data_IF_310655689355
#
_entry.id   IF_310655689355
#
_cell.length_a   1.000
_cell.length_b   1.000
_cell.length_c   1.000
_cell.angle_alpha   90.00
_cell.angle_beta   90.00
_cell.angle_gamma   90.00
#
_symmetry.space_group_name_H-M   'P 1'
#
loop_
_entity.id
_entity.type
_entity.pdbx_description
1 polymer ?
#
# COMPACT_ATOMS: atom_id res chain seq x y z
N UNK A 1 2.54 5.97 -5.37
CA UNK A 1 2.10 5.81 -3.96
C UNK A 1 1.12 7.14 -3.39
N UNK A 2 0.34 7.35 -2.84
CA UNK A 2 -0.21 8.95 -2.48
C UNK A 2 -0.91 8.50 -1.18
N UNK A 3 -0.41 9.44 0.00
CA UNK A 3 -0.89 9.17 1.08
C UNK A 3 -2.35 10.22 1.32
N UNK A 4 -3.44 9.22 1.44
CA UNK A 4 -4.84 9.51 1.40
C UNK A 4 -5.53 9.95 2.81
N UNK A 5 -5.00 8.88 3.88
CA UNK A 5 -5.69 8.91 4.77
C UNK A 5 -5.08 8.81 6.24
N UNK A 6 -5.58 9.90 7.16
CA UNK A 6 -4.66 8.97 8.64
C UNK A 6 -5.92 9.24 9.63
N UNK A 7 -5.01 8.63 10.64
CA UNK A 7 -5.91 8.59 12.17
C UNK A 7 -4.88 8.98 13.19
N UNK A 8 -5.74 10.17 13.69
CA UNK A 8 -4.74 11.04 14.90
C UNK A 8 -5.99 10.70 16.17
N UNK A 9 -5.88 10.24 17.88
CA UNK A 9 -6.49 10.14 18.41
C UNK A 9 -7.62 9.47 18.52
N UNK A 10 -7.71 8.53 17.44
CA UNK A 10 -8.96 8.22 17.09
C UNK A 10 -10.03 9.23 16.34
N UNK A 11 -9.21 10.16 15.54
CA UNK A 11 -10.18 11.20 14.84
C UNK A 11 -9.18 10.48 13.35
N UNK A 12 -10.56 10.00 12.45
CA UNK A 12 -10.16 9.86 10.87
C UNK A 12 -9.91 11.37 10.10
N UNK A 13 -9.33 11.34 8.65
CA UNK A 13 -8.98 12.52 8.16
C UNK A 13 -8.44 12.14 6.87
N UNK A 14 -8.75 12.65 5.89
CA UNK A 14 -8.98 12.41 4.47
C UNK A 14 -10.47 12.50 3.60
N UNK A 15 -10.11 13.07 2.35
CA UNK A 15 -11.36 12.64 1.92
C UNK A 15 -10.54 12.01 0.36
N UNK A 16 -11.12 11.42 0.40
CA UNK A 16 -10.49 9.96 -1.22
C UNK A 16 -11.60 9.36 -1.62
N UNK A 17 -12.03 9.42 -3.33
CA UNK A 17 -12.27 8.14 -3.90
C UNK A 17 -10.89 7.34 -4.30
N UNK A 18 -10.76 6.22 -3.82
CA UNK A 18 -10.06 4.97 -4.13
C UNK A 18 -10.28 4.57 -5.36
N UNK A 19 -9.08 3.91 -6.02
CA UNK A 19 -9.22 3.36 -7.30
C UNK A 19 -9.87 1.67 -7.26
N UNK A 20 -10.05 1.08 -5.86
CA UNK A 20 -10.84 0.04 -5.25
C UNK A 20 -12.39 0.46 -5.79
N UNK A 21 -13.03 1.56 -5.06
CA UNK A 21 -13.91 2.07 -4.71
C UNK A 21 -14.29 2.67 -6.43
N UNK A 22 -13.20 3.21 -6.90
CA UNK A 22 -13.91 2.99 -8.57
C UNK A 22 -14.23 1.79 -9.02
N UNK A 23 -13.62 0.60 -9.25
CA UNK A 23 -13.75 -0.61 -9.48
C UNK A 23 -15.13 -1.53 -9.19
N UNK A 24 -15.19 -1.02 -7.68
CA UNK A 24 -16.48 -1.55 -7.13
C UNK A 24 -17.83 -0.97 -7.93
N UNK A 25 -17.59 0.58 -8.43
CA UNK A 25 -18.57 1.29 -8.62
C UNK A 25 -19.06 0.86 -10.20
N UNK A 26 -17.88 0.63 -11.01
CA UNK A 26 -17.93 0.12 -12.27
C UNK A 26 -18.29 -1.34 -12.30
N UNK A 27 -17.96 -2.40 -11.31
CA UNK A 27 -18.61 -3.80 -11.40
C UNK A 27 -20.11 -3.64 -11.11
N UNK A 28 -20.96 -2.98 -10.56
CA UNK A 28 -21.80 -2.40 -9.99
C UNK A 28 -22.79 -1.66 -11.02
N UNK A 29 -21.71 -1.82 -12.28
CA UNK A 29 -22.60 -1.00 -13.42
C UNK A 29 -22.79 0.27 -13.00
N UNK A 30 -22.31 0.95 -12.32
CA UNK A 30 -22.66 2.35 -11.54
C UNK A 30 -22.07 3.73 -13.10
N UNK A 31 -22.50 4.40 -13.73
CA UNK A 31 -22.09 5.27 -14.53
C UNK A 31 -21.02 6.34 -13.91
N UNK A 32 -19.80 6.03 -13.76
CA UNK A 32 -18.72 7.06 -13.25
C UNK A 32 -18.74 8.39 -14.03
N UNK A 33 -18.82 8.70 -15.38
CA UNK A 33 -18.54 9.79 -16.06
C UNK A 33 -19.05 10.75 -15.17
N UNK A 34 -20.52 11.44 -15.02
CA UNK A 34 -20.78 12.67 -14.69
C UNK A 34 -20.18 12.59 -12.83
N UNK A 35 -20.47 11.27 -12.10
CA UNK A 35 -19.87 11.23 -10.94
C UNK A 35 -18.40 11.51 -10.89
N UNK A 36 -17.42 11.23 -11.36
CA UNK A 36 -15.83 11.36 -11.56
C UNK A 36 -15.66 12.66 -11.42
N UNK A 37 -16.66 13.74 -12.33
CA UNK A 37 -15.90 14.76 -12.40
C UNK A 37 -16.57 15.86 -11.56
N UNK A 38 -17.60 15.62 -10.94
CA UNK A 38 -18.40 16.04 -9.30
C UNK A 38 -17.83 15.92 -8.35
N UNK A 39 -17.44 14.52 -8.48
CA UNK A 39 -16.05 14.39 -7.30
C UNK A 39 -14.44 15.21 -7.38
N UNK A 40 -13.93 14.72 -8.71
CA UNK A 40 -13.23 15.67 -8.66
C UNK A 40 -13.03 17.23 -8.68
N UNK A 41 -14.46 17.58 -8.75
CA UNK A 41 -14.59 19.18 -8.69
C UNK A 41 -14.23 19.38 -7.20
N UNK A 42 -15.48 18.42 -6.37
CA UNK A 42 -15.38 18.43 -4.93
C UNK A 42 -14.28 18.14 -4.11
N UNK A 43 -13.14 17.48 -4.58
CA UNK A 43 -12.11 17.23 -4.36
C UNK A 43 -11.39 18.26 -4.17
N UNK A 44 -11.01 19.19 -5.36
CA UNK A 44 -10.24 20.35 -5.61
C UNK A 44 -11.13 21.68 -5.04
N UNK A 45 -11.96 21.54 -4.89
CA UNK A 45 -12.59 22.69 -3.71
C UNK A 45 -12.37 22.30 -2.42
N UNK A 46 -12.17 21.44 -1.63
CA UNK A 46 -11.94 20.93 -0.41
C UNK A 46 -9.77 21.38 -0.55
N UNK A 47 -9.25 21.39 -1.37
CA UNK A 47 -8.07 21.28 -1.45
C UNK A 47 -7.56 22.62 -1.46
N UNK A 48 -8.15 23.22 -2.16
CA UNK A 48 -8.32 24.88 -2.34
C UNK A 48 -8.39 25.97 -0.52
N UNK A 49 -9.45 24.86 -0.35
CA UNK A 49 -10.09 25.44 1.45
C UNK A 49 -8.70 24.85 2.43
N UNK A 50 -8.43 23.86 2.16
CA UNK A 50 -7.22 22.69 2.73
C UNK A 50 -5.55 24.24 2.83
N UNK A 51 -5.72 24.35 1.76
CA UNK A 51 -4.36 25.17 1.39
C UNK A 51 -4.70 26.58 2.16
N UNK A 52 -5.64 26.99 2.47
CA UNK A 52 -6.39 28.28 2.71
C UNK A 52 -6.10 28.47 4.12
N UNK A 53 -6.49 27.28 4.51
CA UNK A 53 -6.71 27.37 6.18
C UNK A 53 -5.42 27.03 7.11
N UNK A 54 -4.35 26.33 5.60
CA UNK A 54 -2.86 26.37 6.47
C UNK A 54 -2.24 27.20 6.24
N UNK A 55 -2.62 28.33 5.03
CA UNK A 55 -2.01 29.88 5.13
C UNK A 55 -2.43 30.79 5.98
N UNK A 56 -3.46 30.09 6.63
CA UNK A 56 -3.74 31.27 7.90
C UNK A 56 -2.91 30.57 9.19
N UNK A 57 -2.85 29.67 9.27
CA UNK A 57 -2.46 29.36 10.84
C UNK A 57 -0.66 29.47 10.72
N UNK A 58 -0.39 28.73 9.61
CA UNK A 58 1.26 28.44 9.33
C UNK A 58 1.81 29.31 8.26
N UNK A 59 3.42 29.19 7.96
CA UNK A 59 3.80 29.38 6.92
C UNK A 59 4.70 28.26 6.29
N UNK A 60 3.97 27.31 5.50
CA UNK A 60 4.57 26.08 4.48
C UNK A 60 5.58 26.84 3.46
N UNK A 61 6.76 26.99 3.61
CA UNK A 61 7.73 27.49 2.06
C UNK A 61 7.14 26.06 1.56
N UNK A 62 7.44 24.92 1.98
CA UNK A 62 8.05 23.43 1.16
C UNK A 62 6.70 22.87 0.43
N UNK A 63 5.45 23.94 0.66
CA UNK A 63 4.25 23.28 0.23
C UNK A 63 4.04 23.05 -1.17
N UNK A 64 3.97 21.50 -2.06
CA UNK A 64 3.73 21.49 -3.13
C UNK A 64 2.18 21.24 -3.37
N UNK A 65 1.42 22.09 -3.74
CA UNK A 65 0.38 22.01 -3.95
C UNK A 65 -0.43 21.25 -5.19
N UNK A 66 0.55 21.55 -6.00
CA UNK A 66 0.41 20.04 -7.73
C UNK A 66 0.50 18.47 -6.93
N UNK A 67 1.14 18.25 -5.67
CA UNK A 67 1.78 17.20 -4.82
C UNK A 67 1.14 16.57 -3.90
N UNK A 68 0.16 17.31 -3.61
CA UNK A 68 -0.59 17.53 -2.37
C UNK A 68 -1.77 16.23 -2.48
N UNK A 69 -1.50 15.44 -1.66
CA UNK A 69 -2.88 14.02 -2.42
C UNK A 69 -3.20 13.96 -0.59
N UNK A 70 -2.97 14.14 0.54
CA UNK A 70 -4.16 14.30 1.69
C UNK A 70 -4.61 15.46 1.80
N UNK A 71 -5.76 15.37 1.36
CA UNK A 71 -7.04 16.24 1.03
C UNK A 71 -7.92 15.90 2.46
N UNK A 72 -7.57 16.95 3.03
CA UNK A 72 -7.91 17.25 4.90
C UNK A 72 -8.04 18.40 5.50
N UNK A 73 -9.37 19.66 5.01
CA UNK A 73 -9.30 20.71 5.46
C UNK A 73 -9.66 20.66 7.05
N UNK A 74 -10.07 20.02 7.22
CA UNK A 74 -10.44 20.04 8.96
C UNK A 74 -8.62 19.76 9.90
N UNK A 75 -8.17 19.08 9.23
CA UNK A 75 -6.85 18.55 10.12
C UNK A 75 -5.96 19.97 9.97
N UNK A 76 -6.07 20.66 8.87
CA UNK A 76 -5.25 22.10 8.43
C UNK A 76 -6.13 23.47 9.56
N UNK A 77 -7.41 22.70 9.35
CA UNK A 77 -7.86 23.88 10.98
C UNK A 77 -7.81 23.31 12.11
N UNK A 78 -7.70 22.55 12.84
CA UNK A 78 -6.89 21.96 13.39
C UNK A 78 -5.55 22.07 14.19
N UNK A 79 -4.51 22.33 13.25
CA UNK A 79 -3.14 22.30 13.10
C UNK A 79 -3.04 24.20 12.92
N UNK A 80 -3.63 24.98 12.23
CA UNK A 80 -3.75 26.36 12.09
C UNK A 80 -4.50 26.86 13.41
N UNK A 81 -5.27 26.21 14.67
CA UNK A 81 -5.67 26.58 15.96
C UNK A 81 -4.66 26.64 17.05
N UNK A 82 -3.54 27.62 17.28
CA UNK A 82 -2.96 27.09 18.53
C UNK A 82 -3.67 26.43 20.17
N UNK A 83 -4.71 26.60 20.18
CA UNK A 83 -5.48 26.34 21.30
C UNK A 83 -6.17 24.97 21.22
N UNK A 84 -6.06 24.45 19.90
CA UNK A 84 -7.29 23.59 19.69
C UNK A 84 -6.25 22.16 20.41
N UNK A 85 -6.83 21.41 21.08
CA UNK A 85 -6.74 20.32 22.02
C UNK A 85 -5.77 18.98 20.97
N UNK A 86 -6.13 18.56 19.49
CA UNK A 86 -6.13 17.74 18.99
C UNK A 86 -5.03 17.99 18.62
N UNK A 87 -3.77 19.14 18.27
CA UNK A 87 -3.10 20.04 17.89
C UNK A 87 -1.58 19.39 18.11
N UNK A 88 -1.12 19.12 19.28
CA UNK A 88 -0.30 18.64 20.08
C UNK A 88 -0.29 17.03 18.98
N UNK A 89 -1.68 16.17 19.19
CA UNK A 89 -1.30 14.85 18.90
C UNK A 89 -0.91 15.02 17.30
N UNK A 90 -1.48 15.84 16.42
CA UNK A 90 -1.05 16.04 14.99
C UNK A 90 -0.01 15.96 14.70
N UNK A 91 0.86 17.62 15.26
CA UNK A 91 2.47 17.59 15.48
C UNK A 91 3.26 16.80 15.68
N UNK A 92 2.86 15.54 16.88
CA UNK A 92 3.75 14.65 17.07
C UNK A 92 3.58 13.38 16.08
N UNK A 93 2.63 13.28 15.39
CA UNK A 93 2.28 12.05 14.29
C UNK A 93 3.14 12.50 13.14
N UNK A 94 2.80 13.72 12.55
CA UNK A 94 3.51 14.75 11.36
C UNK A 94 5.37 14.55 12.02
N UNK A 95 5.64 15.10 12.29
CA UNK A 95 7.15 14.94 13.04
C UNK A 95 7.22 13.44 13.27
N UNK A 96 7.17 12.35 13.53
CA UNK A 96 6.95 11.14 13.34
C UNK A 96 7.54 10.65 12.05
N UNK A 97 6.44 10.84 11.11
CA UNK A 97 6.90 11.11 9.79
C UNK A 97 7.82 11.49 9.11
N UNK A 98 8.18 12.67 9.78
CA UNK A 98 8.64 13.35 8.95
C UNK A 98 10.82 13.18 9.62
N UNK A 99 10.62 11.96 11.05
CA UNK A 99 12.09 11.72 11.01
C UNK A 99 11.71 10.14 11.36
N UNK A 100 11.40 9.19 11.31
CA UNK A 100 11.07 7.91 11.10
C UNK A 100 11.11 7.04 9.98
N UNK A 101 12.25 7.78 8.97
CA UNK A 101 12.26 7.13 7.78
C UNK A 101 14.00 7.18 7.29
N UNK A 102 14.41 6.40 6.23
CA UNK A 102 15.51 6.16 5.58
C UNK A 102 15.70 7.37 4.47
N UNK A 103 14.62 7.95 3.64
CA UNK A 103 14.81 9.04 2.64
C UNK A 103 16.09 9.78 2.67
N UNK A 104 15.95 9.78 1.33
CA UNK A 104 17.05 11.28 0.93
C UNK A 104 16.18 11.84 0.04
N UNK A 105 16.94 13.37 1.06
CA UNK A 105 16.10 14.89 0.50
C UNK A 105 17.55 15.47 -1.03
N UNK A 106 16.61 15.30 -2.02
CA UNK A 106 17.60 16.23 -3.39
C UNK A 106 17.11 17.73 -3.31
N UNK A 107 17.91 18.63 -3.75
CA UNK A 107 17.28 19.90 -3.97
C UNK A 107 17.45 20.02 -5.58
N UNK A 108 16.56 19.83 -6.77
CA UNK A 108 17.16 19.76 -8.19
C UNK A 108 17.41 21.09 -8.34
N UNK A 109 16.71 22.03 -8.56
CA UNK A 109 17.12 23.29 -8.75
C UNK A 109 17.60 24.17 -7.71
N UNK A 110 18.90 24.72 -7.61
CA UNK A 110 19.76 25.48 -6.11
C UNK A 110 19.20 27.17 -6.30
N UNK A 111 18.13 27.44 -7.32
CA UNK A 111 17.64 28.74 -7.43
C UNK A 111 16.34 28.51 -6.97
N UNK A 112 15.49 26.97 -6.66
CA UNK A 112 14.78 26.82 -5.88
C UNK A 112 14.43 25.94 -4.42
N UNK A 113 15.53 26.89 -3.47
CA UNK A 113 16.00 25.53 -2.43
C UNK A 113 14.83 25.13 -1.64
N UNK A 114 13.45 25.55 -2.13
CA UNK A 114 12.20 25.21 -1.23
C UNK A 114 11.51 23.52 -1.86
N UNK A 115 12.17 23.84 -3.17
CA UNK A 115 11.30 22.52 -3.73
C UNK A 115 12.54 21.49 -3.50
N UNK A 116 11.95 20.69 -2.41
CA UNK A 116 12.72 19.51 -1.97
C UNK A 116 11.92 18.24 -2.84
N UNK A 117 12.65 17.15 -3.52
CA UNK A 117 12.36 15.85 -3.93
C UNK A 117 13.16 15.22 -3.05
N UNK A 118 12.20 14.04 -2.88
CA UNK A 118 12.43 12.52 -1.52
C UNK A 118 12.88 11.39 -2.54
N UNK A 119 13.62 10.89 -2.33
CA UNK A 119 14.24 9.56 -3.17
C UNK A 119 14.04 8.86 -2.37
N UNK A 120 14.03 7.50 -1.94
CA UNK A 120 13.48 6.29 -1.38
C UNK A 120 13.88 5.02 -2.12
N UNK A 121 14.01 4.02 -1.87
CA UNK A 121 14.42 2.60 -1.27
C UNK A 121 12.72 2.21 -1.84
N UNK A 122 11.73 2.98 -0.48
CA UNK A 122 10.64 2.41 -0.24
C UNK A 122 9.37 3.51 -1.03
N UNK A 123 8.75 3.38 -2.20
CA UNK A 123 7.67 4.40 -3.09
C UNK A 123 6.76 4.87 -1.33
N UNK A 124 6.12 3.90 -0.48
CA UNK A 124 5.19 4.16 0.63
C UNK A 124 6.40 4.98 1.41
N UNK A 125 7.54 4.87 1.74
CA UNK A 125 8.23 5.88 2.83
C UNK A 125 8.66 7.34 1.79
N UNK A 126 8.63 7.43 0.75
CA UNK A 126 8.48 8.52 -0.06
C UNK A 126 7.26 9.85 0.18
N UNK A 127 6.20 8.17 -0.22
CA UNK A 127 4.67 9.15 -0.05
C UNK A 127 4.57 9.73 1.34
N UNK A 128 4.80 9.04 2.52
CA UNK A 128 4.48 9.32 4.02
C UNK A 128 5.59 10.54 4.37
N UNK A 129 6.57 10.60 3.86
CA UNK A 129 7.40 12.19 3.82
C UNK A 129 7.11 13.50 2.88
N UNK A 130 6.48 12.72 2.04
CA UNK A 130 6.50 14.14 0.96
C UNK A 130 4.82 14.50 1.64
N UNK A 131 3.88 14.11 2.07
CA UNK A 131 2.73 14.19 3.01
C UNK A 131 3.29 14.91 3.98
N UNK A 132 3.94 14.56 4.85
CA UNK A 132 4.49 15.41 6.75
C UNK A 132 4.91 16.34 5.43
N UNK A 133 5.95 16.82 4.67
CA UNK A 133 6.50 18.15 3.75
C UNK A 133 5.06 19.16 3.71
N UNK A 134 3.93 18.58 2.83
CA UNK A 134 3.15 19.09 2.27
C UNK A 134 2.12 19.86 3.22
N UNK A 135 1.47 19.36 4.45
CA UNK A 135 0.80 19.51 5.62
C UNK A 135 1.79 20.76 6.68
N UNK A 136 3.50 20.83 6.04
CA UNK A 136 3.68 21.93 7.05
C UNK A 136 5.38 21.26 7.84
N UNK A 137 5.11 20.18 7.90
CA UNK A 137 6.64 19.30 8.51
C UNK A 137 7.14 18.31 6.99
N UNK A 138 8.11 19.56 6.95
CA UNK A 138 9.14 19.06 5.53
C UNK A 138 10.30 18.48 6.40
N UNK A 139 10.84 17.32 5.85
CA UNK A 139 12.25 16.84 6.01
C UNK A 139 12.91 17.60 5.34
N UNK A 140 13.79 18.43 5.87
CA UNK A 140 15.03 19.25 4.92
C UNK A 140 16.18 18.46 4.92
N UNK A 141 16.83 17.85 5.78
CA UNK A 141 18.09 17.18 5.33
C UNK A 141 18.48 16.52 6.71
N UNK A 142 19.19 15.64 6.09
CA UNK A 142 19.62 14.17 7.25
C UNK A 142 21.60 14.36 6.82
N UNK A 143 22.39 15.00 8.21
CA UNK A 143 23.39 14.33 7.97
C UNK A 143 23.66 12.95 9.27
N UNK A 144 25.29 12.72 9.80
CA UNK A 144 25.23 11.32 10.41
C UNK A 144 25.17 12.34 12.14
N UNK A 145 25.10 13.40 12.14
CA UNK A 145 25.10 14.49 13.36
C UNK A 145 23.76 15.05 13.27
N UNK A 146 22.66 14.87 12.36
CA UNK A 146 22.06 16.06 12.09
C UNK A 146 20.75 15.25 11.62
N UNK A 147 19.60 15.78 11.84
CA UNK A 147 18.04 15.60 11.00
C UNK A 147 17.25 17.14 10.90
N UNK A 148 16.98 17.70 10.04
CA UNK A 148 16.70 19.26 10.20
C UNK A 148 15.38 18.81 9.18
N UNK A 149 14.42 19.12 10.10
CA UNK A 149 13.03 19.63 9.68
C UNK A 149 12.34 20.56 10.03
N UNK A 150 11.59 21.00 9.42
CA UNK A 150 10.69 22.23 10.05
C UNK A 150 9.43 21.64 10.59
N UNK A 151 8.95 22.02 11.83
CA UNK A 151 7.49 22.17 12.42
C UNK A 151 6.64 23.62 12.32
N UNK A 152 5.57 23.33 11.02
CA UNK A 152 4.83 24.60 11.23
C UNK A 152 5.69 25.98 10.71
N UNK A 153 6.58 25.78 10.20
CA UNK A 153 7.76 26.97 9.91
C UNK A 153 8.57 27.61 10.84
N UNK A 154 8.73 26.52 11.72
CA UNK A 154 9.95 26.60 12.90
C UNK A 154 11.00 25.53 12.75
N UNK A 155 11.91 26.02 12.56
CA UNK A 155 13.27 24.49 12.52
C UNK A 155 13.68 23.63 14.01
N UNK A 156 13.36 22.25 13.18
CA UNK A 156 13.90 22.16 14.46
C UNK A 156 15.07 20.62 14.09
N UNK A 157 15.85 20.52 14.94
CA UNK A 157 17.14 19.88 14.75
C UNK A 157 17.28 18.59 15.47
N UNK A 158 17.14 17.51 15.01
CA UNK A 158 17.08 16.19 16.21
C UNK A 158 18.79 15.55 15.43
N UNK A 159 19.14 14.98 16.94
CA UNK A 159 20.28 14.07 16.49
C UNK A 159 19.71 12.94 16.28
N UNK A 160 20.30 12.21 15.16
CA UNK A 160 19.67 10.82 14.78
C UNK A 160 21.11 9.73 15.47
N UNK A 161 20.61 9.07 16.47
CA UNK A 161 21.05 8.27 16.99
C UNK A 161 21.19 6.75 16.41
N UNK A 162 19.91 5.80 16.16
CA UNK A 162 20.41 4.19 15.84
C UNK A 162 19.17 4.29 14.62
N UNK A 163 19.54 3.34 13.40
CA UNK A 163 18.23 3.41 12.56
C UNK A 163 18.13 1.98 12.38
N UNK A 164 16.76 1.21 13.14
CA UNK A 164 16.44 0.35 13.25
C UNK A 164 15.49 -0.44 11.94
N UNK A 165 16.16 -0.91 10.80
CA UNK A 165 15.70 -1.01 9.40
C UNK A 165 14.65 -1.87 9.26
N UNK A 166 13.99 -1.99 8.03
CA UNK A 166 12.78 -2.71 7.99
C UNK A 166 13.59 -3.74 7.85
N UNK A 167 12.90 -4.78 7.64
CA UNK A 167 12.66 -6.52 7.40
C UNK A 167 11.31 -6.52 7.10
N UNK A 168 10.78 -7.77 6.62
CA UNK A 168 9.93 -8.52 6.50
C UNK A 168 9.17 -9.54 7.43
N UNK A 169 10.18 -10.13 8.62
CA UNK A 169 9.93 -10.49 9.67
C UNK A 169 9.53 -10.09 11.10
N UNK A 170 10.79 -8.60 11.16
CA UNK A 170 9.86 -7.59 12.00
C UNK A 170 8.79 -6.82 11.31
N UNK A 171 8.40 -6.64 10.34
CA UNK A 171 7.53 -6.18 9.90
C UNK A 171 7.06 -4.55 10.49
N UNK A 172 8.72 -3.64 11.02
CA UNK A 172 8.50 -2.83 11.69
C UNK A 172 9.84 -2.43 11.22
N UNK A 173 9.90 -0.01 11.14
CA UNK A 173 11.07 -0.08 11.58
C UNK A 173 11.11 0.74 12.41
N UNK A 174 11.99 1.25 12.89
CA UNK A 174 12.46 2.28 13.77
C UNK A 174 13.84 3.09 13.88
N UNK A 175 13.37 4.61 14.78
CA UNK A 175 14.51 5.81 14.49
C UNK A 175 14.60 6.11 15.72
N UNK A 176 15.87 5.57 16.43
CA UNK A 176 16.00 6.43 17.85
C UNK A 176 16.81 7.70 17.47
N UNK A 177 16.08 8.99 17.95
CA UNK A 177 16.72 10.27 17.98
C UNK A 177 16.86 11.39 18.75
N UNK A 178 17.20 12.15 19.21
CA UNK A 178 17.73 13.08 20.25
C UNK A 178 16.97 14.30 19.77
N UNK A 179 15.97 14.47 20.61
CA UNK A 179 15.00 15.56 20.51
C UNK A 179 15.84 16.99 20.55
N UNK A 180 15.24 18.23 20.58
CA UNK A 180 15.97 19.23 20.30
C UNK A 180 15.90 19.96 21.88
N UNK A 181 14.99 19.18 22.71
CA UNK A 181 15.08 19.21 23.98
C UNK A 181 15.88 18.63 25.00
N UNK A 182 16.71 17.76 24.26
CA UNK A 182 17.63 16.43 25.01
C UNK A 182 17.00 15.16 25.06
N UNK A 183 15.78 14.81 25.12
CA UNK A 183 14.83 13.89 25.02
C UNK A 183 15.24 12.92 24.09
N UNK A 184 15.12 12.20 24.80
CA UNK A 184 15.78 10.34 23.54
C UNK A 184 14.14 9.78 23.18
N UNK A 185 13.83 10.23 22.12
CA UNK A 185 12.56 8.96 21.55
C UNK A 185 12.91 8.31 20.26
N UNK A 186 12.12 6.79 20.36
CA UNK A 186 12.03 5.75 19.25
C UNK A 186 10.68 5.87 18.30
N UNK A 187 11.14 6.66 17.65
CA UNK A 187 9.83 6.54 16.44
C UNK A 187 9.74 4.66 16.39
N UNK A 188 8.39 4.63 15.77
CA UNK A 188 8.25 3.29 15.26
C UNK A 188 7.05 3.11 14.19
N UNK A 189 6.72 2.52 13.38
CA UNK A 189 6.21 2.46 12.59
C UNK A 189 6.32 0.95 11.78
N UNK A 190 5.08 0.39 11.45
CA UNK A 190 4.81 -1.14 11.10
C UNK A 190 3.35 -1.47 10.85
N UNK A 191 3.35 -2.91 10.86
CA UNK A 191 1.83 -3.41 10.91
C UNK A 191 1.19 -3.25 12.08
N UNK A 192 -0.08 -3.13 12.22
CA UNK A 192 -1.36 -2.65 13.08
C UNK A 192 -0.59 -3.95 14.17
N UNK A 193 -0.20 -5.57 13.61
CA UNK A 193 -0.69 -6.33 14.36
C UNK A 193 0.93 -6.30 15.54
N UNK A 194 1.86 -6.22 14.34
CA UNK A 194 2.89 -5.66 15.27
C UNK A 194 3.41 -4.58 16.35
N UNK A 195 2.80 -3.14 15.58
CA UNK A 195 2.86 -2.76 16.86
C UNK A 195 1.82 -2.59 18.26
N UNK A 196 -0.05 -3.37 18.15
CA UNK A 196 -0.31 -3.74 19.00
C UNK A 196 0.01 -4.31 20.07
N UNK A 197 1.22 -5.34 19.80
CA UNK A 197 1.87 -6.21 20.89
C UNK A 197 2.79 -5.61 21.37
N UNK A 198 3.27 -4.36 21.12
CA UNK A 198 4.16 -3.90 21.96
C UNK A 198 3.87 -2.52 22.56
N UNK A 199 2.69 -2.32 22.91
CA UNK A 199 2.32 -1.01 23.10
C UNK A 199 2.17 -1.20 24.88
N UNK A 200 2.35 -0.26 25.33
CA UNK A 200 2.25 0.01 26.90
C UNK A 200 1.11 -0.80 27.49
N UNK A 201 1.03 -1.30 28.57
CA UNK A 201 -0.38 -1.94 29.43
C UNK A 201 -1.46 -1.00 29.62
N UNK A 202 -0.76 0.33 29.83
CA UNK A 202 -1.76 1.50 30.32
C UNK A 202 -1.96 2.40 28.85
N UNK A 203 -2.16 2.15 27.87
CA UNK A 203 -2.36 2.76 26.92
C UNK A 203 -3.84 3.03 27.09
N UNK A 204 -4.65 3.93 26.70
CA UNK A 204 -5.37 4.65 26.62
C UNK A 204 -6.20 3.43 25.75
N UNK A 205 -7.35 3.30 26.06
CA UNK A 205 -8.52 1.64 25.40
C UNK A 205 -8.99 2.43 24.49
N UNK A 206 -9.81 3.69 24.92
CA UNK A 206 -10.30 4.32 23.75
C UNK A 206 -9.68 4.44 22.13
N UNK A 207 -8.60 5.12 22.53
CA UNK A 207 -8.03 5.39 21.25
C UNK A 207 -7.25 4.44 20.56
N UNK A 208 -7.07 3.07 21.23
CA UNK A 208 -6.36 1.69 20.93
C UNK A 208 -7.49 1.27 19.63
N UNK A 209 -8.98 1.48 20.42
CA UNK A 209 -9.96 0.83 19.59
C UNK A 209 -10.07 1.37 18.43
N UNK A 210 -10.28 2.79 18.48
CA UNK A 210 -10.90 3.73 17.75
C UNK A 210 -9.72 3.90 16.32
N UNK A 211 -8.45 3.68 16.71
CA UNK A 211 -7.28 3.51 15.63
C UNK A 211 -7.42 2.07 14.67
N UNK A 212 -7.67 1.10 15.80
CA UNK A 212 -7.69 -0.21 15.36
C UNK A 212 -9.01 -0.30 13.77
N UNK A 213 -10.37 0.21 14.31
CA UNK A 213 -11.42 0.66 13.45
C UNK A 213 -11.02 1.39 12.41
N UNK A 214 -10.34 2.41 12.45
CA UNK A 214 -9.93 3.22 11.30
C UNK A 214 -9.15 3.06 10.62
N UNK A 215 -8.16 1.65 10.91
CA UNK A 215 -7.21 1.05 10.29
C UNK A 215 -7.71 -0.22 9.49
N UNK A 216 -9.25 -0.93 9.85
CA UNK A 216 -9.78 -1.70 9.55
C UNK A 216 -10.47 -1.44 8.08
N UNK A 217 -11.05 0.34 8.90
CA UNK A 217 -11.86 0.88 7.87
C UNK A 217 -11.22 0.97 6.36
N UNK A 218 -9.55 1.17 6.28
CA UNK A 218 -8.88 1.86 5.41
C UNK A 218 -8.32 0.56 4.72
N UNK A 219 -7.66 -0.39 5.30
CA UNK A 219 -7.89 -1.18 4.46
C UNK A 219 -8.74 -1.96 3.52
N UNK A 220 -9.72 -2.17 4.67
CA UNK A 220 -11.02 -2.62 4.02
C UNK A 220 -11.92 -1.85 2.12
N UNK A 221 -11.17 -0.33 2.17
CA UNK A 221 -11.41 0.73 1.19
C UNK A 221 -10.07 0.04 0.16
N UNK A 222 -9.22 -0.38 0.56
CA UNK A 222 -8.05 -1.01 -0.45
C UNK A 222 -6.84 -0.22 0.22
N UNK A 223 -6.74 0.63 1.11
CA UNK A 223 -5.40 1.33 1.48
C UNK A 223 -4.80 0.52 1.82
N UNK A 224 -3.32 0.61 1.99
CA UNK A 224 -2.36 0.15 2.41
C UNK A 224 -2.03 0.86 3.77
N UNK A 225 -1.63 0.73 4.63
CA UNK A 225 -2.16 0.69 6.67
C UNK A 225 -0.85 0.56 7.15
N UNK A 226 -0.04 1.90 7.86
CA UNK A 226 0.44 1.21 8.74
C UNK A 226 0.39 2.14 10.45
N UNK A 227 0.43 1.58 11.29
CA UNK A 227 0.46 1.74 12.47
C UNK A 227 1.95 2.88 13.34
N UNK A 228 1.84 3.97 13.72
CA UNK A 228 3.11 5.20 14.12
C UNK A 228 2.87 4.82 15.53
N UNK A 229 3.77 5.06 16.18
CA UNK A 229 3.98 4.58 17.82
C UNK A 229 5.17 5.26 17.84
N UNK A 230 5.06 5.62 19.64
CA UNK A 230 6.59 6.09 19.56
C UNK A 230 6.63 5.52 21.37
N UNK A 231 7.92 6.32 21.69
CA UNK A 231 7.88 5.89 23.71
C UNK A 231 9.40 6.83 23.26
N UNK A 232 9.57 7.32 25.00
CA UNK A 232 10.45 7.95 25.56
C UNK A 232 11.15 7.05 25.96
N UNK A 233 12.97 7.05 26.35
CA UNK A 233 14.08 6.73 26.75
C UNK A 233 14.81 7.33 27.68
N UNK A 234 15.14 7.32 28.70
CA UNK A 234 16.11 7.43 29.76
C UNK A 234 17.42 7.22 28.89
N UNK A 235 18.33 8.35 29.29
CA UNK A 235 19.99 8.31 28.84
C UNK A 235 20.63 6.91 29.78
N UNK A 236 20.23 6.55 30.08
CA UNK A 236 20.92 5.37 30.89
C UNK A 236 20.14 3.76 30.30
N UNK A 237 18.94 4.28 29.92
CA UNK A 237 18.45 3.12 29.75
C UNK A 237 18.87 3.17 27.50
N UNK A 238 18.85 3.79 27.28
CA UNK A 238 19.90 4.02 25.90
C UNK A 238 21.22 3.56 25.54
N UNK A 239 22.04 4.37 26.74
CA UNK A 239 22.97 3.39 26.95
C UNK A 239 23.57 2.33 26.96
N UNK A 240 22.83 1.68 28.18
CA UNK A 240 23.20 0.27 27.89
C UNK A 240 22.65 -0.59 26.82
N UNK A 241 21.51 -0.09 26.26
CA UNK A 241 20.83 -0.88 25.43
C UNK A 241 21.46 -0.31 23.86
N UNK A 242 22.28 0.69 23.74
CA UNK A 242 23.00 0.66 22.45
C UNK A 242 24.50 0.33 22.63
N UNK A 243 25.25 -0.58 24.08
CA UNK A 243 26.12 -1.42 23.90
C UNK A 243 25.94 -2.69 23.84
N UNK A 244 24.53 -3.47 23.76
CA UNK A 244 24.14 -4.77 23.65
C UNK A 244 23.98 -4.57 21.75
N UNK A 245 23.48 -3.44 21.15
CA UNK A 245 22.78 -3.15 20.27
C UNK A 245 24.41 -3.55 19.02
N UNK A 246 25.28 -2.63 20.01
CA UNK A 246 26.47 -2.48 18.88
C UNK A 246 27.19 -3.69 19.00
N UNK A 247 27.14 -4.54 19.88
CA UNK A 247 27.79 -5.81 20.07
C UNK A 247 26.95 -7.31 19.39
N UNK A 248 25.55 -6.78 18.97
CA UNK A 248 24.88 -7.46 18.32
C UNK A 248 25.55 -7.29 16.75
N UNK A 249 25.45 -6.26 15.77
CA UNK A 249 25.78 -5.59 14.91
C UNK A 249 27.23 -6.14 14.74
N UNK A 250 27.89 -5.94 15.21
CA UNK A 250 29.90 -6.46 15.25
C UNK A 250 29.83 -8.40 15.49
N UNK A 251 28.61 -9.07 15.72
CA UNK A 251 28.61 -10.52 15.29
C UNK A 251 28.88 -11.08 14.57
N UNK A 252 30.03 -12.07 14.18
CA UNK A 252 29.72 -12.68 12.76
C UNK A 252 28.97 -13.76 12.76
N UNK A 253 28.39 -15.00 13.86
CA UNK A 253 27.63 -15.77 13.79
C UNK A 253 26.09 -15.52 14.10
N UNK A 254 25.16 -15.42 13.17
CA UNK A 254 23.54 -15.58 13.80
C UNK A 254 23.52 -13.93 13.88
N UNK A 255 24.53 -13.21 13.08
CA UNK A 255 24.33 -11.49 13.37
C UNK A 255 22.59 -10.77 13.11
N UNK A 256 22.11 -11.17 11.99
CA UNK A 256 20.51 -10.84 12.10
C UNK A 256 19.87 -11.48 12.95
N UNK A 257 19.89 -12.51 13.56
CA UNK A 257 19.52 -13.13 15.04
C UNK A 257 19.45 -12.06 15.98
N UNK A 258 20.87 -11.62 16.27
CA UNK A 258 21.53 -10.87 17.36
C UNK A 258 20.76 -9.32 17.44
N UNK A 259 20.75 -9.19 16.01
CA UNK A 259 20.01 -7.68 15.76
C UNK A 259 18.80 -7.50 16.08
N UNK A 260 17.83 -8.49 15.79
CA UNK A 260 16.56 -8.30 15.90
C UNK A 260 16.36 -8.76 17.47
N UNK A 261 16.59 -9.67 18.13
CA UNK A 261 16.73 -10.05 19.63
C UNK A 261 17.00 -8.62 20.51
N UNK A 262 18.28 -7.92 20.04
CA UNK A 262 18.52 -6.37 20.40
C UNK A 262 17.54 -5.51 19.92
N UNK A 263 16.83 -5.26 19.09
CA UNK A 263 15.87 -4.61 18.67
C UNK A 263 14.58 -4.57 19.40
N UNK A 264 14.07 -6.02 19.44
CA UNK A 264 13.23 -6.43 20.90
C UNK A 264 13.37 -5.84 22.14
N UNK A 265 14.35 -5.96 22.46
CA UNK A 265 14.72 -5.22 23.27
C UNK A 265 14.26 -3.63 23.96
N UNK A 266 14.21 -3.18 22.60
CA UNK A 266 14.19 -1.55 22.96
C UNK A 266 12.57 -0.80 22.09
N UNK A 267 12.33 -1.87 21.90
CA UNK A 267 10.95 -1.65 21.01
C UNK A 267 9.79 -1.74 21.26
N UNK A 268 9.14 -2.00 22.84
CA UNK A 268 8.34 -2.17 23.80
C UNK A 268 7.93 -1.06 24.57
N UNK A 269 6.56 -1.28 25.11
CA UNK A 269 5.80 -0.14 25.81
C UNK A 269 5.63 1.52 24.95
N UNK A 270 5.34 1.11 23.65
CA UNK A 270 4.76 1.97 22.82
C UNK A 270 3.61 2.60 23.08
N UNK A 271 3.04 3.50 22.53
CA UNK A 271 2.22 4.72 22.30
C UNK A 271 1.79 4.90 20.95
N UNK A 272 0.95 4.53 20.79
CA UNK A 272 0.44 5.07 19.17
C UNK A 272 -0.10 6.16 19.42
N UNK A 273 0.83 6.79 18.31
CA UNK A 273 0.84 8.19 17.70
C UNK A 273 0.01 8.38 16.68
N UNK A 274 -0.74 7.30 16.04
CA UNK A 274 -1.47 7.70 14.93
C UNK A 274 -1.27 6.35 13.79
N UNK A 275 -2.59 6.41 12.58
CA UNK A 275 -2.31 5.70 11.78
C UNK A 275 -2.04 6.21 10.37
N UNK A 276 -1.30 5.76 9.00
CA UNK A 276 -1.51 6.20 8.20
C UNK A 276 -2.45 5.02 7.11
N UNK A 277 -2.79 5.94 5.92
CA UNK A 277 -3.44 5.21 4.75
C UNK A 277 -2.90 5.22 3.27
N UNK A 278 -2.07 4.52 2.53
CA UNK A 278 -1.68 4.61 1.40
C UNK A 278 -2.62 4.59 0.13
N UNK A 279 -2.76 4.93 -1.16
CA UNK A 279 -3.16 4.39 -1.80
C UNK A 279 -1.53 3.94 -3.14
N UNK A 280 -1.91 2.82 -3.98
CA UNK A 280 -1.20 2.07 -4.96
C UNK A 280 -2.02 2.60 -6.09
N UNK A 281 -1.89 3.96 -6.73
CA UNK A 281 -2.91 4.69 -7.73
C UNK A 281 -1.88 3.93 -8.94
N UNK A 282 -3.22 3.36 -9.88
CA UNK A 282 -2.52 2.71 -11.21
C UNK A 282 -1.76 4.21 -11.69
N UNK A 283 -0.68 3.16 -12.84
CA UNK A 283 -0.24 4.57 -13.75
C UNK A 283 -1.11 4.97 -14.48
N UNK A 284 -1.23 6.36 -14.58
CA UNK A 284 -1.63 6.90 -16.37
C UNK A 284 -1.62 5.61 -17.28
N UNK A 285 -2.32 5.45 -18.59
CA UNK A 285 -2.49 4.77 -19.01
C UNK A 285 -2.37 3.19 -18.89
N UNK A 286 -2.42 2.53 -18.09
CA UNK A 286 -2.46 1.35 -17.81
C UNK A 286 -4.01 0.67 -18.09
N UNK A 287 -5.11 0.89 -18.08
CA UNK A 287 -6.31 0.42 -18.00
C UNK A 287 -6.37 0.61 -19.91
N UNK A 288 -6.20 1.65 -20.48
CA UNK A 288 -5.94 1.43 -21.93
C UNK A 288 -5.09 0.69 -23.11
N UNK A 289 -3.79 0.90 -21.91
CA UNK A 289 -2.57 -0.52 -22.71
C UNK A 289 -3.27 -2.31 -22.41
N UNK A 290 -4.13 -2.24 -21.22
CA UNK A 290 -4.72 -3.39 -20.83
C UNK A 290 -5.68 -3.53 -21.98
N UNK A 291 -6.90 -2.61 -22.18
CA UNK A 291 -7.92 -2.94 -23.30
C UNK A 291 -7.12 -3.18 -24.37
N UNK A 292 -5.94 -2.80 -24.89
CA UNK A 292 -5.32 -2.74 -26.13
C UNK A 292 -4.66 -4.32 -26.21
N UNK A 293 -3.89 -4.63 -25.08
CA UNK A 293 -3.79 -6.21 -24.55
C UNK A 293 -5.20 -7.25 -25.40
N UNK A 294 -6.24 -7.33 -24.83
CA UNK A 294 -7.00 -7.88 -24.95
C UNK A 294 -7.41 -7.82 -26.07
N UNK A 295 -7.82 -6.18 -26.82
CA UNK A 295 -8.66 -6.67 -28.45
C UNK A 295 -7.67 -7.35 -28.91
N UNK A 296 -5.97 -7.32 -29.03
CA UNK A 296 -4.84 -7.94 -29.38
C UNK A 296 -4.95 -9.39 -29.07
N UNK A 297 -6.32 -10.01 -28.66
CA UNK A 297 -6.03 -11.35 -28.35
C UNK A 297 -4.56 -11.84 -27.05
N UNK A 298 -4.24 -10.82 -26.29
CA UNK A 298 -3.39 -11.19 -25.01
C UNK A 298 -4.16 -11.39 -24.28
N UNK A 299 -3.73 -12.01 -23.24
CA UNK A 299 -3.69 -13.12 -22.02
C UNK A 299 -3.24 -12.27 -21.24
N UNK A 300 -3.85 -11.86 -19.91
CA UNK A 300 -2.98 -11.20 -18.68
C UNK A 300 -3.28 -12.00 -17.69
N UNK A 301 -2.02 -12.20 -17.20
CA UNK A 301 -2.35 -13.01 -15.96
C UNK A 301 -1.45 -11.87 -14.55
N UNK A 302 -2.36 -11.17 -13.54
CA UNK A 302 -1.93 -10.53 -12.74
C UNK A 302 -1.60 -11.29 -11.26
N UNK A 303 -0.34 -11.14 -10.27
CA UNK A 303 -0.04 -11.80 -9.21
C UNK A 303 0.51 -10.96 -8.15
N UNK A 304 -0.18 -10.48 -7.24
CA UNK A 304 -0.54 -9.41 -6.42
C UNK A 304 -0.88 -9.81 -5.26
N UNK A 305 0.22 -9.24 -4.32
CA UNK A 305 0.12 -9.38 -2.73
C UNK A 305 -1.44 -9.36 -1.68
N UNK A 306 -2.76 -8.05 -2.68
CA UNK A 306 -3.51 -7.98 -2.03
C UNK A 306 -4.53 -8.71 -1.96
N UNK A 307 -5.86 -8.37 -0.99
CA UNK A 307 -6.39 -9.11 -0.82
C UNK A 307 -7.87 -9.44 -1.52
N UNK A 308 -8.21 -11.04 -1.64
CA UNK A 308 -8.95 -11.30 -2.93
C UNK A 308 -10.23 -9.37 -3.34
N UNK A 309 -11.05 -9.14 -2.17
CA UNK A 309 -11.74 -8.05 -2.46
C UNK A 309 -11.16 -7.05 -3.39
N UNK A 310 -10.23 -6.91 -2.86
CA UNK A 310 -9.27 -5.60 -3.26
C UNK A 310 -8.81 -5.59 -4.67
N UNK A 311 -8.13 -7.10 -4.91
CA UNK A 311 -7.78 -7.68 -6.81
C UNK A 311 -8.71 -7.48 -7.69
N UNK A 312 -9.90 -7.76 -6.94
CA UNK A 312 -10.82 -7.67 -8.01
C UNK A 312 -11.45 -6.72 -7.93
N UNK A 313 -11.44 -5.35 -7.41
CA UNK A 313 -11.90 -4.07 -7.59
C UNK A 313 -10.89 -3.27 -8.54
N UNK A 314 -9.58 -3.36 -8.28
CA UNK A 314 -8.68 -2.93 -9.01
C UNK A 314 -8.96 -3.57 -10.48
N UNK A 315 -9.08 -5.07 -10.70
CA UNK A 315 -8.76 -5.66 -11.74
C UNK A 315 -10.51 -5.19 -12.44
N UNK A 316 -11.21 -4.29 -11.88
CA UNK A 316 -12.15 -3.82 -12.71
C UNK A 316 -11.67 -2.35 -12.73
N UNK A 317 -11.15 -1.29 -12.04
CA UNK A 317 -10.77 -0.16 -12.13
C UNK A 317 -9.88 -0.37 -13.58
N UNK A 318 -9.02 -1.04 -13.55
CA UNK A 318 -7.98 -1.31 -14.68
C UNK A 318 -8.46 -1.94 -16.26
N UNK A 319 -9.94 -2.20 -16.21
CA UNK A 319 -10.14 -2.73 -17.68
C UNK A 319 -9.46 -4.26 -17.67
N UNK A 320 -9.24 -4.94 -16.63
CA UNK A 320 -8.65 -6.48 -16.53
C UNK A 320 -9.67 -7.33 -16.65
N UNK A 321 -10.38 -7.12 -15.51
CA UNK A 321 -12.14 -7.32 -15.25
C UNK A 321 -13.10 -6.46 -15.97
N UNK A 322 -13.91 -7.14 -16.63
CA UNK A 322 -15.10 -6.31 -17.78
C UNK A 322 -16.57 -7.37 -17.13
N UNK A 323 -17.11 -6.52 -17.14
CA UNK A 323 -18.42 -6.81 -16.39
C UNK A 323 -19.45 -7.89 -17.69
N UNK A 324 -18.99 -7.62 -18.81
CA UNK A 324 -19.12 -9.20 -20.20
C UNK A 324 -18.21 -10.14 -19.63
N UNK A 325 -17.62 -10.22 -18.83
CA UNK A 325 -16.82 -11.27 -18.47
C UNK A 325 -17.23 -12.22 -17.12
N UNK A 326 -17.53 -13.24 -17.56
CA UNK A 326 -18.20 -14.30 -16.27
C UNK A 326 -16.61 -14.28 -15.51
N UNK A 327 -16.86 -14.42 -14.51
CA UNK A 327 -15.81 -14.18 -12.94
C UNK A 327 -15.65 -15.33 -12.20
N UNK A 328 -15.26 -16.15 -12.61
CA UNK A 328 -14.67 -17.51 -11.46
C UNK A 328 -13.82 -16.96 -10.35
N UNK A 329 -14.50 -17.19 -9.38
CA UNK A 329 -13.31 -17.08 -7.41
C UNK A 329 -12.96 -18.46 -6.97
N UNK A 330 -11.88 -18.64 -7.38
CA UNK A 330 -11.62 -19.88 -6.32
C UNK A 330 -11.18 -19.72 -5.18
N UNK A 331 -11.21 -19.96 -3.85
CA UNK A 331 -11.08 -19.95 -3.02
C UNK A 331 -11.47 -21.09 -1.72
N UNK A 332 -10.49 -22.09 -2.01
CA UNK A 332 -10.68 -23.17 -1.02
C UNK A 332 -9.91 -23.38 0.25
N UNK A 333 -10.02 -24.30 1.39
CA UNK A 333 -9.49 -24.36 2.45
C UNK A 333 -8.84 -25.64 2.18
N UNK A 334 -9.01 -26.52 0.90
CA UNK A 334 -8.33 -28.14 1.27
C UNK A 334 -8.38 -28.14 -1.05
N UNK A 335 -7.36 -28.85 -0.55
CA UNK A 335 -6.84 -29.59 -2.07
C UNK A 335 -7.70 -30.17 -3.14
N UNK A 336 -9.10 -31.10 -2.27
CA UNK A 336 -9.91 -31.30 -3.01
C UNK A 336 -11.15 -30.40 -3.28
N UNK A 337 -11.49 -29.32 -2.27
CA UNK A 337 -11.80 -27.99 -2.40
C UNK A 337 -11.56 -27.45 -3.82
N UNK A 338 -9.88 -27.77 -3.47
CA UNK A 338 -9.55 -26.42 -5.03
C UNK A 338 -9.63 -27.44 -6.08
N UNK A 339 -9.53 -28.52 -6.27
CA UNK A 339 -9.93 -29.38 -7.34
C UNK A 339 -11.02 -29.22 -7.89
N UNK A 340 -12.31 -29.62 -7.20
CA UNK A 340 -13.35 -29.06 -7.43
C UNK A 340 -14.07 -27.68 -8.28
N UNK A 341 -13.32 -26.98 -7.03
CA UNK A 341 -13.67 -25.47 -7.90
C UNK A 341 -13.29 -25.34 -9.32
N UNK A 342 -11.86 -25.59 -9.53
CA UNK A 342 -11.24 -25.54 -10.44
C UNK A 342 -12.01 -27.14 -11.89
N UNK A 343 -12.23 -27.79 -11.20
CA UNK A 343 -13.31 -28.72 -12.30
C UNK A 343 -14.59 -28.33 -12.60
N UNK A 344 -15.19 -27.19 -11.85
CA UNK A 344 -16.32 -26.76 -11.82
C UNK A 344 -16.35 -25.73 -13.09
N UNK A 345 -15.26 -24.92 -12.86
CA UNK A 345 -14.93 -23.77 -13.52
C UNK A 345 -14.59 -24.34 -15.24
N UNK A 346 -13.99 -25.24 -15.10
CA UNK A 346 -13.71 -25.90 -16.68
C UNK A 346 -14.86 -26.66 -17.08
N UNK A 347 -15.63 -27.16 -16.75
CA UNK A 347 -16.97 -27.67 -17.16
C UNK A 347 -17.62 -26.35 -17.06
N UNK A 348 -17.85 -25.12 -16.56
CA UNK A 348 -19.57 -24.35 -16.93
C UNK A 348 -18.48 -23.62 -18.24
N UNK A 349 -17.15 -23.32 -18.64
CA UNK A 349 -16.46 -23.40 -19.76
C UNK A 349 -17.25 -23.57 -20.85
N UNK A 350 -17.40 -25.08 -20.61
CA UNK A 350 -17.25 -26.27 -22.07
C UNK A 350 -18.72 -26.33 -22.62
N UNK A 351 -19.92 -26.22 -21.17
CA UNK A 351 -20.99 -25.83 -21.08
C UNK A 351 -21.54 -24.60 -21.83
N UNK A 352 -20.90 -23.64 -21.94
CA UNK A 352 -21.13 -22.23 -22.61
C UNK A 352 -20.40 -21.59 -23.77
N UNK A 353 -19.22 -23.03 -24.07
CA UNK A 353 -18.46 -22.67 -25.42
C UNK A 353 -18.56 -23.93 -26.11
N UNK A 354 -18.98 -24.86 -25.75
CA UNK A 354 -19.32 -26.68 -26.18
C UNK A 354 -18.19 -26.63 -26.70
N UNK A 355 -17.86 -28.52 -27.07
CA UNK A 355 -16.48 -29.11 -26.79
C UNK A 355 -15.42 -28.32 -27.75
N UNK A 356 -14.52 -28.56 -27.45
CA UNK A 356 -13.26 -28.00 -28.01
C UNK A 356 -13.39 -28.46 -29.54
N UNK A 357 -13.27 -27.81 -30.54
CA UNK A 357 -13.20 -28.41 -32.17
C UNK A 357 -12.31 -28.82 -32.42
N UNK A 358 -12.16 -30.41 -32.31
CA UNK A 358 -11.14 -31.27 -32.78
C UNK A 358 -10.92 -31.32 -34.13
N UNK A 359 -10.35 -30.17 -34.64
CA UNK A 359 -9.28 -30.60 -35.90
C UNK A 359 -10.47 -29.71 -37.45
N UNK A 360 -11.05 -28.17 -36.97
CA UNK A 360 -11.41 -27.74 -38.07
C UNK A 360 -10.70 -26.50 -38.19
N UNK A 361 -10.27 -26.35 -39.66
CA UNK A 361 -9.23 -25.09 -40.33
C UNK A 361 -9.92 -23.98 -39.84
N UNK A 362 -9.97 -23.35 -39.52
CA UNK A 362 -10.62 -21.66 -39.75
C UNK A 362 -10.81 -21.33 -40.71
N UNK A 363 -12.13 -21.67 -41.35
CA UNK A 363 -12.84 -20.55 -42.09
C UNK A 363 -12.55 -19.26 -41.63
N UNK A 364 -12.26 -18.17 -42.36
CA UNK A 364 -12.15 -16.48 -42.01
C UNK A 364 -13.42 -16.69 -42.43
N UNK A 365 -14.87 -16.37 -41.66
CA UNK A 365 -16.26 -15.88 -42.10
C UNK A 365 -16.29 -14.21 -41.28
N UNK A 366 -16.04 -13.48 -42.29
CA UNK A 366 -16.13 -12.10 -42.09
C UNK A 366 -17.75 -11.77 -41.60
N UNK A 367 -18.48 -11.57 -40.68
CA UNK A 367 -20.08 -11.41 -40.39
C UNK A 367 -20.08 -10.04 -39.49
N UNK A 368 -20.77 -9.05 -39.64
CA UNK A 368 -20.94 -8.04 -38.81
C UNK A 368 -21.86 -8.11 -37.80
N UNK A 369 -21.85 -9.44 -37.45
CA UNK A 369 -22.83 -9.29 -36.27
C UNK A 369 -22.37 -9.96 -35.40
N UNK A 370 -21.34 -10.86 -35.09
CA UNK A 370 -20.73 -11.59 -33.88
C UNK A 370 -20.09 -11.44 -32.78
N UNK A 371 -21.60 -11.24 -31.73
CA UNK A 371 -20.78 -11.10 -30.23
C UNK A 371 -19.87 -11.75 -29.91
N UNK A 372 -18.87 -11.57 -29.51
CA UNK A 372 -17.92 -12.96 -28.93
C UNK A 372 -18.35 -13.21 -28.23
N UNK A 373 -18.13 -14.74 -28.05
CA UNK A 373 -18.51 -15.81 -26.97
C UNK A 373 -18.19 -15.33 -25.34
N UNK A 374 -18.95 -15.58 -24.80
CA UNK A 374 -18.82 -14.92 -23.58
C UNK A 374 -17.24 -14.76 -22.77
N UNK A 375 -16.56 -13.74 -22.64
CA UNK A 375 -15.24 -14.36 -22.15
C UNK A 375 -15.17 -14.50 -20.49
N UNK A 376 -14.22 -15.52 -20.39
CA UNK A 376 -13.95 -15.43 -19.16
C UNK A 376 -12.94 -15.15 -17.83
N UNK A 377 -12.74 -15.15 -16.64
CA UNK A 377 -11.77 -14.43 -15.98
C UNK A 377 -11.85 -15.74 -14.72
N UNK A 378 -10.32 -15.47 -14.28
CA UNK A 378 -10.35 -16.38 -13.09
C UNK A 378 -9.38 -16.23 -12.15
N UNK A 379 -10.01 -15.74 -10.34
CA UNK A 379 -9.68 -14.94 -9.94
C UNK A 379 -9.02 -16.40 -8.41
N UNK A 380 -7.52 -16.34 -8.24
CA UNK A 380 -7.11 -17.17 -7.05
C UNK A 380 -6.78 -16.80 -6.11
N UNK A 381 -7.26 -16.90 -4.40
CA UNK A 381 -6.16 -16.67 -3.77
C UNK A 381 -5.15 -17.45 -3.41
N UNK A 382 -4.36 -16.89 -2.45
CA UNK A 382 -2.98 -17.45 -2.40
C UNK A 382 -2.61 -18.89 -1.63
N UNK A 383 -3.77 -19.51 -0.32
CA UNK A 383 -3.86 -20.40 -0.27
C UNK A 383 -4.44 -21.54 -1.40
N UNK A 384 -5.56 -20.96 -2.14
CA UNK A 384 -6.25 -22.36 -2.93
C UNK A 384 -5.15 -22.31 -3.96
N UNK A 385 -4.07 -21.08 -4.45
CA UNK A 385 -2.84 -21.14 -5.31
C UNK A 385 -1.86 -21.97 -4.76
N UNK A 386 -1.43 -22.49 -4.07
CA UNK A 386 -0.72 -23.30 -3.16
C UNK A 386 -1.22 -24.66 -3.71
N UNK A 387 -2.24 -25.09 -3.28
CA UNK A 387 -2.98 -26.72 -3.94
C UNK A 387 -3.22 -26.45 -5.38
N UNK A 388 -3.28 -25.34 -5.76
CA UNK A 388 -3.05 -25.58 -7.51
C UNK A 388 -1.86 -25.71 -8.29
N UNK A 389 -1.18 -25.50 -7.66
CA UNK A 389 0.79 -25.52 -8.23
C UNK A 389 0.63 -26.60 -7.57
N UNK A 390 0.56 -27.71 -6.90
CA UNK A 390 0.70 -28.94 -6.73
C UNK A 390 1.07 -29.83 -7.92
N UNK A 391 1.50 -30.70 -8.26
CA UNK A 391 2.17 -31.98 -9.11
C UNK A 391 0.54 -32.18 -10.15
N UNK A 392 -0.66 -32.89 -9.07
CA UNK A 392 -2.04 -33.06 -9.32
C UNK A 392 -3.02 -32.41 -9.63
N UNK A 393 -2.42 -31.33 -9.65
CA UNK A 393 -3.33 -29.80 -9.83
C UNK A 393 -3.10 -28.91 -10.63
N UNK A 394 -2.02 -28.93 -11.03
CA UNK A 394 -1.35 -27.81 -11.80
C UNK A 394 -1.67 -27.67 -13.75
N UNK A 395 -2.15 -29.26 -14.03
CA UNK A 395 -2.03 -29.06 -15.18
C UNK A 395 -3.88 -28.54 -15.37
N UNK A 396 -4.52 -29.02 -14.49
CA UNK A 396 -5.76 -28.60 -14.12
C UNK A 396 -6.09 -27.36 -14.40
N UNK A 397 -5.32 -26.72 -13.25
CA UNK A 397 -5.29 -25.08 -13.24
C UNK A 397 -4.66 -24.26 -14.32
N UNK A 398 -3.41 -24.67 -14.91
CA UNK A 398 -3.05 -24.14 -16.42
C UNK A 398 -4.60 -24.58 -17.53
N UNK A 399 -4.63 -25.52 -17.40
CA UNK A 399 -5.89 -25.79 -18.45
C UNK A 399 -7.14 -24.73 -18.16
N UNK A 400 -7.35 -24.33 -16.96
CA UNK A 400 -8.43 -22.91 -16.56
C UNK A 400 -8.36 -21.99 -17.31
N UNK A 401 -6.92 -21.85 -16.33
CA UNK A 401 -6.27 -20.17 -16.91
C UNK A 401 -5.76 -19.99 -17.86
N UNK A 402 -5.59 -20.47 -19.08
CA UNK A 402 -4.92 -20.85 -20.07
C UNK A 402 -6.64 -20.04 -21.29
N UNK A 403 -7.40 -21.05 -21.04
CA UNK A 403 -8.82 -20.50 -21.37
C UNK A 403 -9.53 -19.19 -21.21
N UNK A 404 -9.26 -18.46 -19.86
CA UNK A 404 -9.34 -16.85 -19.71
C UNK A 404 -9.11 -16.51 -20.00
N UNK A 405 -9.49 -15.14 -20.25
CA UNK A 405 -9.24 -13.67 -21.09
C UNK A 405 -7.96 -12.88 -20.06
N UNK A 406 -8.80 -13.35 -18.36
CA UNK A 406 -7.46 -12.63 -17.15
C UNK A 406 -7.63 -14.07 -16.03
N UNK A 407 -6.47 -13.70 -15.75
CA UNK A 407 -6.18 -14.53 -14.08
C UNK A 407 -5.56 -13.69 -13.33
N UNK A 408 -6.32 -13.52 -11.95
CA UNK A 408 -5.85 -12.49 -11.00
C UNK A 408 -5.49 -13.61 -9.74
N UNK A 409 -4.38 -13.76 -9.99
CA UNK A 409 -4.00 -14.61 -8.35
C UNK A 409 -3.34 -13.14 -7.25
N UNK A 410 -4.21 -13.12 -5.96
CA UNK A 410 -4.16 -12.42 -4.89
C UNK A 410 -3.62 -13.11 -3.63
N UNK A 411 -2.97 -12.38 -2.82
CA UNK A 411 -2.09 -12.87 -1.75
C UNK A 411 -0.91 -13.99 -1.89
N UNK A 412 -0.67 -13.93 -3.00
CA UNK A 412 0.96 -14.59 -3.38
C UNK A 412 1.65 -14.27 -2.83
N UNK A 413 2.30 -15.14 -2.32
CA UNK A 413 3.70 -14.73 -1.98
C UNK A 413 5.01 -14.49 -2.93
N UNK A 414 6.36 -14.87 -2.77
CA UNK A 414 7.33 -13.99 -4.12
C UNK A 414 6.97 -15.80 -4.58
N UNK A 415 7.84 -16.62 -3.60
CA UNK A 415 7.90 -17.82 -4.46
C UNK A 415 6.94 -18.49 -5.41
N UNK A 416 5.42 -18.01 -4.82
CA UNK A 416 4.55 -18.89 -5.21
C UNK A 416 4.05 -17.74 -7.15
N UNK A 417 4.64 -17.02 -6.87
CA UNK A 417 4.85 -15.85 -7.81
C UNK A 417 5.92 -16.27 -8.95
N UNK A 418 6.95 -16.71 -8.38
CA UNK A 418 7.89 -17.37 -9.17
C UNK A 418 7.36 -18.67 -10.01
N UNK A 419 6.57 -19.56 -9.23
CA UNK A 419 6.20 -20.76 -9.83
C UNK A 419 5.24 -20.60 -10.34
N UNK A 420 4.53 -19.83 -10.45
CA UNK A 420 2.97 -19.20 -11.56
C UNK A 420 3.61 -19.19 -12.91
N UNK A 421 4.63 -18.39 -12.55
CA UNK A 421 5.26 -17.45 -14.04
C UNK A 421 5.89 -18.90 -14.94
N UNK A 422 6.58 -19.96 -13.79
CA UNK A 422 7.61 -21.15 -14.50
C UNK A 422 6.55 -21.99 -14.82
N UNK A 423 5.28 -22.45 -14.31
CA UNK A 423 4.31 -23.21 -14.59
C UNK A 423 4.04 -22.53 -16.28
N UNK A 424 3.17 -20.93 -16.26
CA UNK A 424 3.04 -20.71 -17.61
C UNK A 424 4.36 -20.69 -18.77
N UNK A 425 5.22 -20.88 -18.43
CA UNK A 425 6.25 -20.66 -18.99
C UNK A 425 6.87 -21.88 -20.24
N UNK A 426 6.45 -22.79 -18.99
CA UNK A 426 7.12 -24.37 -19.16
C UNK A 426 5.84 -24.76 -20.11
N UNK A 427 4.88 -24.22 -20.94
CA UNK A 427 3.95 -24.90 -21.83
C UNK A 427 4.76 -25.04 -23.24
N UNK A 428 4.95 -25.97 -23.33
CA UNK A 428 5.38 -25.94 -25.10
C UNK A 428 3.84 -25.65 -25.75
N UNK A 429 4.07 -24.39 -26.27
CA UNK A 429 3.28 -23.70 -27.54
C UNK A 429 3.61 -24.56 -28.64
N UNK A 430 2.69 -25.57 -29.39
CA UNK A 430 2.95 -26.08 -30.33
C UNK A 430 3.49 -25.20 -31.69
N UNK A 431 4.84 -25.08 -31.49
CA UNK A 431 5.35 -23.76 -32.73
C UNK A 431 4.41 -24.13 -33.87
N UNK A 432 3.21 -23.59 -34.19
CA UNK A 432 2.30 -23.63 -35.11
C UNK A 432 3.54 -22.74 -36.19
N UNK A 433 3.55 -24.58 -37.01
CA UNK A 433 4.28 -24.30 -38.33
C UNK A 433 4.12 -23.08 -39.42
N UNK A 434 5.77 -23.03 -39.69
CA UNK A 434 5.15 -21.98 -40.95
C UNK A 434 3.60 -21.36 -41.81
#
# INVERSE_FOLDING_TARGET
MEFKKCSVQGVSFGEVVTEAMMGAAKRDGRDLGMDMEDQSTELRVLKDKMVTEMQRGFRNRYLREDKLTLIAPELARHLANPDDPLRPHLIEFFRALAICHTVLSDVPEPNKPFEIDYKAESPDEAALVAAARDVGFPFVNRSNARIDIEVLGRTEKWVPLRVLEFNSTRKRMSVLARSPQGRIVLFCKGADSVIYERLTRDHDKAVKAATLKDLETFANGGLRTLCIAQRYLADEEYESWAKIYDSATAAVVDRELEIEKACEMVEHSLTIVGATALEDKLQEGVPESIAMLHRAGIKLWILTGDKLQTAIEIGYSCNLLTNDMEVMIISADSEEGARAQIEAGLNKMASILGPPAVGSKRKSISKPDYRPPTTFAVVIDGDSLRYALQPELKGLFLSLGTQCAAVICCRVSPAQKAQTVKLVSEMDFPVGGR
#
